data_IF_978153285188
#
_entry.id   IF_978153285188
#
_cell.length_a   1.000
_cell.length_b   1.000
_cell.length_c   1.000
_cell.angle_alpha   90.00
_cell.angle_beta   90.00
_cell.angle_gamma   90.00
#
_symmetry.space_group_name_H-M   'P 1'
#
loop_
_entity.id
_entity.type
_entity.pdbx_description
1 polymer ?
#
# COMPACT_ATOMS: atom_id res chain seq x y z
N UNK A 1 36.96 2.58 -43.74
CA UNK A 1 36.28 3.54 -43.80
C UNK A 1 34.50 3.29 -42.94
N UNK A 2 34.29 3.12 -41.15
CA UNK A 2 33.47 2.46 -40.44
C UNK A 2 32.75 3.88 -40.37
N UNK A 3 31.54 4.06 -40.42
CA UNK A 3 30.54 5.05 -40.52
C UNK A 3 29.82 5.30 -39.19
N UNK A 4 30.16 6.61 -38.79
CA UNK A 4 29.67 7.28 -37.61
C UNK A 4 28.73 6.98 -36.86
N UNK A 5 28.22 6.84 -35.45
CA UNK A 5 26.70 6.67 -34.95
C UNK A 5 26.46 8.13 -34.77
N UNK A 6 25.30 7.90 -35.22
CA UNK A 6 24.26 9.29 -34.98
C UNK A 6 23.79 9.39 -33.45
N UNK A 7 24.46 9.94 -32.65
CA UNK A 7 23.62 10.27 -30.86
C UNK A 7 22.32 10.74 -31.21
N UNK A 8 21.47 9.59 -31.02
CA UNK A 8 19.99 10.23 -31.06
C UNK A 8 19.77 10.92 -29.55
N UNK A 9 19.90 11.67 -29.67
CA UNK A 9 19.11 12.64 -28.36
C UNK A 9 18.00 12.15 -28.08
N UNK A 10 17.34 11.21 -27.06
CA UNK A 10 16.08 10.69 -26.46
C UNK A 10 15.71 11.66 -25.46
N UNK A 11 15.09 12.79 -25.73
CA UNK A 11 14.34 13.57 -24.90
C UNK A 11 13.54 13.02 -23.53
N UNK A 12 14.22 12.81 -22.45
CA UNK A 12 13.72 12.28 -21.22
C UNK A 12 12.30 13.26 -20.83
N UNK A 13 11.52 12.40 -20.94
CA UNK A 13 10.28 12.76 -20.54
C UNK A 13 10.37 12.63 -18.95
N UNK A 14 10.57 14.01 -18.15
CA UNK A 14 10.14 13.45 -16.92
C UNK A 14 8.94 12.74 -16.31
N UNK A 15 8.96 12.16 -15.34
CA UNK A 15 7.79 11.54 -15.00
C UNK A 15 7.05 12.92 -14.45
N UNK A 16 5.91 13.54 -14.86
CA UNK A 16 5.52 13.96 -14.46
C UNK A 16 4.67 13.74 -13.25
N UNK A 17 5.22 13.84 -11.90
CA UNK A 17 4.38 13.69 -10.83
C UNK A 17 3.15 14.54 -10.95
N UNK A 18 2.23 13.67 -10.87
CA UNK A 18 1.10 13.91 -11.07
C UNK A 18 0.83 14.11 -9.36
N UNK A 19 1.05 15.38 -8.96
CA UNK A 19 0.37 15.87 -7.32
C UNK A 19 -1.00 15.78 -7.57
N UNK A 20 -1.79 14.41 -7.67
CA UNK A 20 -2.80 14.55 -7.82
C UNK A 20 -3.34 15.10 -5.94
N UNK A 21 -3.68 16.23 -5.96
CA UNK A 21 -4.57 16.52 -4.88
C UNK A 21 -5.10 15.79 -4.61
N UNK A 22 -5.04 14.95 -3.74
CA UNK A 22 -5.70 14.08 -2.93
C UNK A 22 -6.89 14.56 -2.11
N UNK A 23 -8.26 14.81 -3.32
CA UNK A 23 -9.39 15.44 -2.82
C UNK A 23 -10.48 14.72 -3.17
N UNK A 24 -10.50 13.39 -2.91
CA UNK A 24 -11.09 12.06 -3.54
C UNK A 24 -11.72 11.34 -1.84
N UNK A 25 -12.54 11.67 -1.54
CA UNK A 25 -12.96 11.32 -0.25
C UNK A 25 -13.19 9.39 -0.68
N UNK A 26 -12.60 9.15 -1.20
CA UNK A 26 -12.88 8.26 -1.65
C UNK A 26 -11.26 7.42 -1.92
N UNK A 27 -11.48 5.62 -1.75
CA UNK A 27 -10.21 5.37 -1.88
C UNK A 27 -10.13 3.67 -1.80
N UNK A 28 -9.54 2.56 -2.76
CA UNK A 28 -9.67 1.38 -2.46
C UNK A 28 -8.63 1.19 -0.71
N UNK A 29 -8.87 0.60 0.00
CA UNK A 29 -8.50 0.60 1.21
C UNK A 29 -8.09 -0.89 1.46
N UNK A 30 -6.87 -1.76 1.70
CA UNK A 30 -6.70 -3.24 2.00
C UNK A 30 -5.63 -2.81 3.17
N UNK A 31 -5.38 -3.94 4.14
CA UNK A 31 -4.51 -3.74 5.27
C UNK A 31 -3.61 -5.17 5.34
N UNK A 32 -2.52 -4.61 5.91
CA UNK A 32 -1.34 -5.64 5.92
C UNK A 32 -0.56 -5.46 7.72
N UNK A 33 0.18 -7.03 7.91
CA UNK A 33 0.53 -6.82 9.23
C UNK A 33 1.29 -8.18 9.19
N UNK A 34 2.59 -8.23 10.18
CA UNK A 34 3.42 -9.42 10.51
C UNK A 34 4.73 -8.74 9.15
N UNK A 35 5.68 -10.01 9.16
CA UNK A 35 6.49 -10.15 8.13
C UNK A 35 6.67 -10.64 6.60
N UNK A 36 5.30 -12.03 7.45
CA UNK A 36 4.98 -13.04 5.81
C UNK A 36 4.99 -12.68 4.43
N UNK A 37 4.65 -13.28 3.96
CA UNK A 37 4.34 -12.74 2.73
C UNK A 37 2.87 -12.00 1.61
N UNK A 38 2.30 -12.20 3.14
CA UNK A 38 1.02 -10.49 2.22
C UNK A 38 1.44 -9.76 1.69
N UNK A 39 2.61 -9.47 1.70
CA UNK A 39 3.05 -8.16 0.84
C UNK A 39 3.03 -8.07 -0.50
N UNK A 40 3.41 -9.95 -1.18
CA UNK A 40 2.97 -9.80 -2.26
C UNK A 40 1.72 -9.93 -3.14
N UNK A 41 0.65 -10.42 -1.95
CA UNK A 41 -0.74 -9.43 -2.21
C UNK A 41 -1.32 -8.08 -2.27
N UNK A 42 -0.64 -7.59 -1.77
CA UNK A 42 -1.04 -5.96 -1.95
C UNK A 42 -0.38 -5.16 -3.05
N UNK A 43 1.13 -6.16 -3.60
CA UNK A 43 1.64 -5.65 -4.85
C UNK A 43 0.99 -6.22 -5.99
N UNK A 44 0.67 -7.44 -5.60
CA UNK A 44 -0.78 -7.80 -6.79
C UNK A 44 -1.79 -6.85 -6.67
N UNK A 45 -2.34 -6.80 -5.86
CA UNK A 45 -3.39 -5.92 -5.89
C UNK A 45 -3.36 -4.37 -6.46
N UNK A 46 -2.42 -3.82 -5.93
CA UNK A 46 -1.74 -2.38 -6.49
C UNK A 46 -1.50 -2.42 -8.34
N UNK A 47 -0.55 -3.33 -9.12
CA UNK A 47 -0.97 -3.93 -9.49
C UNK A 47 -2.36 -3.87 -10.86
N UNK A 48 -3.51 -4.42 -9.95
CA UNK A 48 -4.07 -4.83 -11.04
C UNK A 48 -5.09 -3.69 -11.01
N UNK A 49 -5.07 -2.93 -9.81
CA UNK A 49 -5.69 -1.82 -9.82
C UNK A 49 -5.29 -0.41 -11.22
N UNK A 50 -3.80 -0.56 -10.91
CA UNK A 50 -3.30 0.04 -11.78
C UNK A 50 -3.35 0.18 -13.29
N UNK A 51 -3.99 -1.41 -13.43
CA UNK A 51 -4.20 -2.23 -14.77
C UNK A 51 -5.08 -1.48 -15.40
N UNK A 52 -6.71 -1.41 -14.84
CA UNK A 52 -7.14 -1.07 -14.93
C UNK A 52 -8.14 0.27 -15.00
N UNK A 53 -6.96 0.92 -14.98
CA UNK A 53 -6.96 2.98 -14.73
C UNK A 53 -7.79 3.22 -13.45
N UNK A 54 -7.57 2.46 -12.07
CA UNK A 54 -9.03 2.68 -11.49
C UNK A 54 -9.00 4.57 -11.09
N UNK A 55 -10.04 5.07 -10.64
CA UNK A 55 -10.34 6.40 -10.72
C UNK A 55 -9.34 6.66 -9.03
N UNK A 56 -9.26 5.97 -8.06
CA UNK A 56 -9.00 6.40 -6.55
C UNK A 56 -7.65 5.40 -6.70
N UNK A 57 -7.11 6.18 -5.37
CA UNK A 57 -5.88 5.39 -5.15
C UNK A 57 -6.07 4.11 -4.25
N UNK A 58 -4.94 3.72 -3.91
CA UNK A 58 -5.30 2.18 -2.92
C UNK A 58 -4.40 2.48 -1.94
N UNK A 59 -4.78 2.81 -0.20
CA UNK A 59 -4.24 3.01 0.60
C UNK A 59 -3.99 1.55 1.33
N UNK A 60 -2.70 1.61 2.17
CA UNK A 60 -2.37 0.26 2.96
C UNK A 60 -2.71 0.68 4.62
N UNK A 61 -3.26 0.33 5.03
CA UNK A 61 -3.38 0.52 6.36
C UNK A 61 -2.16 -1.02 7.17
N UNK A 62 -1.28 -0.57 7.78
CA UNK A 62 -0.41 -1.42 7.82
C UNK A 62 0.06 -1.31 9.42
N UNK A 63 0.20 -2.38 9.88
CA UNK A 63 0.91 -2.26 11.62
C UNK A 63 1.95 -2.18 11.40
N UNK A 64 2.58 -1.88 12.94
CA UNK A 64 3.62 -1.44 13.45
C UNK A 64 5.19 -2.61 13.02
N UNK A 65 4.07 -3.73 13.13
CA UNK A 65 5.24 -5.17 12.57
C UNK A 65 5.31 -5.26 11.50
N UNK A 66 4.97 -4.41 10.41
CA UNK A 66 4.87 -4.91 9.19
C UNK A 66 6.94 -4.29 9.07
N UNK A 67 7.92 -5.03 8.39
CA UNK A 67 9.40 -4.33 8.00
C UNK A 67 9.05 -3.13 6.94
N UNK A 68 10.25 -2.66 7.33
CA UNK A 68 10.59 -1.25 6.39
C UNK A 68 10.87 -1.88 5.21
N UNK A 69 11.32 -2.57 4.98
CA UNK A 69 11.58 -3.32 3.38
C UNK A 69 10.23 -2.98 2.78
N UNK A 70 9.41 -3.98 3.71
CA UNK A 70 7.90 -3.89 2.53
C UNK A 70 6.83 -2.54 2.62
N UNK A 71 7.02 -2.23 3.06
CA UNK A 71 6.74 -0.49 3.26
C UNK A 71 7.08 -0.07 2.10
N UNK A 72 8.60 0.06 1.79
CA UNK A 72 9.55 0.88 0.49
C UNK A 72 8.71 0.33 -0.61
N UNK A 73 8.51 -1.22 -0.69
CA UNK A 73 7.99 -2.22 -1.84
C UNK A 73 6.71 -1.48 -2.41
N UNK A 74 6.01 -0.90 -1.35
CA UNK A 74 4.39 -0.72 -1.21
C UNK A 74 4.37 0.64 -1.90
N UNK A 75 5.07 2.02 -1.45
CA UNK A 75 5.39 3.04 -1.59
C UNK A 75 6.15 2.80 -3.45
N UNK A 76 6.77 2.27 -3.41
CA UNK A 76 7.28 1.97 -5.04
C UNK A 76 6.05 1.47 -5.69
N UNK A 77 5.21 0.81 -5.42
CA UNK A 77 4.27 0.08 -6.40
C UNK A 77 2.53 1.70 -6.13
N UNK A 78 3.64 2.38 -5.63
CA UNK A 78 2.15 4.14 -5.82
C UNK A 78 1.20 3.71 -4.83
N UNK A 79 1.58 2.53 -3.85
CA UNK A 79 0.72 2.90 -2.26
C UNK A 79 0.59 3.67 -1.57
N UNK A 80 -0.72 4.49 -0.72
CA UNK A 80 -0.50 5.47 0.37
C UNK A 80 -0.15 4.59 1.62
N UNK A 81 0.95 4.44 1.83
CA UNK A 81 0.61 4.31 3.46
C UNK A 81 0.54 4.89 4.48
N UNK A 82 -0.63 4.18 5.71
CA UNK A 82 -1.35 4.75 6.67
C UNK A 82 -0.70 3.55 8.10
N UNK A 83 -0.28 3.75 8.95
CA UNK A 83 0.08 3.36 9.84
C UNK A 83 -0.97 3.32 10.74
N UNK A 84 -1.08 2.23 11.23
CA UNK A 84 -2.33 2.24 12.57
C UNK A 84 -2.24 1.07 13.80
N UNK A 85 -2.56 1.28 15.12
CA UNK A 85 -1.80 1.08 16.14
C UNK A 85 -2.95 -0.28 15.88
N UNK A 86 -2.31 -1.51 16.86
CA UNK A 86 -3.28 -2.40 17.07
C UNK A 86 -4.56 -2.59 17.61
N UNK A 87 -5.09 -3.23 17.54
CA UNK A 87 -6.32 -3.28 18.26
C UNK A 87 -6.49 -4.32 19.31
N UNK A 88 -6.32 -4.28 20.49
CA UNK A 88 -6.30 -5.18 21.55
C UNK A 88 -7.53 -5.64 22.44
N UNK A 89 -7.89 -6.73 22.08
CA UNK A 89 -9.29 -6.54 22.94
C UNK A 89 -9.01 -6.51 24.10
N UNK A 90 -10.60 -6.03 24.80
CA UNK A 90 -10.25 -6.21 26.67
C UNK A 90 -10.55 -7.53 27.24
N UNK A 91 -9.95 -7.72 27.95
CA UNK A 91 -9.48 -8.88 28.86
C UNK A 91 -11.39 -9.41 29.20
N UNK A 92 -11.56 -10.59 29.43
CA UNK A 92 -12.62 -11.03 29.91
C UNK A 92 -14.48 -10.50 29.99
N UNK A 93 -14.43 -9.79 28.59
CA UNK A 93 -15.53 -9.31 28.39
C UNK A 93 -16.83 -10.43 27.14
N UNK A 94 -15.98 -11.26 26.56
CA UNK A 94 -17.09 -12.56 25.90
C UNK A 94 -15.91 -13.26 25.37
N UNK A 95 -16.51 -14.65 25.16
CA UNK A 95 -16.05 -15.93 24.35
C UNK A 95 -15.33 -14.76 22.48
N UNK A 96 -15.79 -13.76 22.32
CA UNK A 96 -15.03 -13.35 20.81
C UNK A 96 -14.36 -12.67 20.85
N UNK A 97 -14.05 -12.11 21.96
CA UNK A 97 -12.56 -11.12 22.17
C UNK A 97 -11.71 -11.80 22.93
N UNK A 98 -10.93 -12.61 22.13
CA UNK A 98 -10.07 -13.17 22.24
C UNK A 98 -8.69 -12.49 21.52
N UNK A 99 -7.68 -13.00 22.18
CA UNK A 99 -6.51 -12.26 22.08
C UNK A 99 -5.13 -12.21 20.65
N UNK A 100 -6.20 -13.49 20.20
CA UNK A 100 -5.26 -14.09 18.86
C UNK A 100 -6.38 -13.66 17.64
N UNK A 101 -7.21 -12.57 18.49
CA UNK A 101 -8.19 -11.79 16.95
C UNK A 101 -7.66 -10.15 16.73
N UNK A 102 -6.54 -9.40 17.62
CA UNK A 102 -5.65 -8.61 17.54
C UNK A 102 -5.90 -7.94 15.64
N UNK A 103 -5.02 -9.09 14.94
CA UNK A 103 -5.58 -8.46 13.71
C UNK A 103 -6.57 -7.82 13.21
N UNK A 104 -7.51 -9.35 13.53
CA UNK A 104 -9.06 -8.88 12.83
C UNK A 104 -9.59 -8.03 13.07
N UNK A 105 -9.10 -7.13 14.88
CA UNK A 105 -9.58 -6.01 14.97
C UNK A 105 -9.27 -4.70 14.64
N UNK A 106 -7.97 -4.85 14.48
CA UNK A 106 -7.27 -3.58 13.76
C UNK A 106 -7.36 -3.23 12.84
N UNK A 107 -8.07 -4.57 11.54
CA UNK A 107 -8.57 -4.06 10.46
C UNK A 107 -9.67 -2.96 10.57
N UNK A 108 -10.16 -2.81 11.81
CA UNK A 108 -11.24 -1.65 11.80
C UNK A 108 -11.03 -0.35 12.18
N UNK A 109 -9.47 0.01 12.21
CA UNK A 109 -8.47 0.84 12.60
C UNK A 109 -9.04 2.01 10.72
N UNK A 110 -9.59 0.97 9.77
CA UNK A 110 -9.49 1.77 8.45
C UNK A 110 -10.46 2.88 7.69
N UNK A 111 -12.01 2.71 9.47
CA UNK A 111 -12.52 3.66 9.44
C UNK A 111 -12.49 5.05 10.16
N UNK A 112 -11.27 4.80 10.93
CA UNK A 112 -10.76 5.94 11.77
C UNK A 112 -10.30 7.38 10.16
#
# INVERSE_FOLDING_TARGET
MAPEIVSVRGQMVKPTILTNNITSNRAYVTFLAGNGDYVKGVVGLAKGLRKVHTAYPLVVAVLPDVPEEHRRILEAQGCILREIEPVYPPENQTQFAMAYYVINYSKLRIWE
#
